data_IF_655092657446
#
_entry.id   IF_655092657446
#
_cell.length_a   1.000
_cell.length_b   1.000
_cell.length_c   1.000
_cell.angle_alpha   90.00
_cell.angle_beta   90.00
_cell.angle_gamma   90.00
#
_symmetry.space_group_name_H-M   'P 1'
#
loop_
_entity.id
_entity.type
_entity.pdbx_description
1 polymer ?
#
# COMPACT_ATOMS: atom_id res chain seq x y z
N UNK A 1 -10.68 20.05 10.39
CA UNK A 1 -10.05 19.43 9.47
C UNK A 1 -10.67 18.34 8.22
N UNK A 2 -10.76 18.97 7.02
CA UNK A 2 -11.46 18.27 5.91
C UNK A 2 -11.01 16.85 5.64
N UNK A 3 -12.09 15.90 5.67
CA UNK A 3 -11.16 14.32 5.24
C UNK A 3 -11.39 14.47 4.07
N UNK A 4 -9.88 13.75 3.79
CA UNK A 4 -9.44 12.98 2.67
C UNK A 4 -9.99 11.63 2.45
N UNK A 5 -10.42 10.99 1.35
CA UNK A 5 -10.87 9.82 1.02
C UNK A 5 -9.93 9.74 -0.04
N UNK A 6 -9.22 8.52 0.11
CA UNK A 6 -8.22 7.70 -0.24
C UNK A 6 -9.42 7.02 -1.56
N UNK A 7 -9.29 6.49 -2.94
CA UNK A 7 -9.34 6.03 -3.96
C UNK A 7 -8.35 5.63 -4.50
N UNK A 8 -9.00 3.77 -4.68
CA UNK A 8 -7.65 2.74 -5.30
C UNK A 8 -7.96 2.63 -7.08
N UNK A 9 -7.26 2.49 -8.03
CA UNK A 9 -7.31 2.09 -9.02
C UNK A 9 -7.96 0.76 -8.78
N UNK A 10 -8.80 0.38 -9.83
CA UNK A 10 -9.57 -1.08 -9.76
C UNK A 10 -8.24 -2.53 -9.88
N UNK A 11 -7.02 -2.12 -10.14
CA UNK A 11 -5.95 -3.07 -10.31
C UNK A 11 -5.16 -3.28 -8.93
N UNK A 12 -5.33 -2.26 -7.90
CA UNK A 12 -4.48 -1.89 -7.08
C UNK A 12 -5.58 -2.50 -5.94
N UNK A 13 -6.92 -2.49 -5.95
CA UNK A 13 -8.43 -3.07 -5.25
C UNK A 13 -8.17 -4.16 -5.47
N UNK A 14 -8.16 -4.77 -6.64
CA UNK A 14 -8.09 -6.68 -6.70
C UNK A 14 -6.95 -7.26 -6.60
N UNK A 15 -5.85 -6.37 -6.55
CA UNK A 15 -4.26 -6.98 -6.24
C UNK A 15 -4.60 -7.12 -4.56
N UNK A 16 -4.85 -5.89 -3.98
CA UNK A 16 -5.10 -6.22 -2.24
C UNK A 16 -5.57 -6.86 -1.82
N UNK A 17 -7.07 -7.39 -2.75
CA UNK A 17 -8.21 -8.20 -2.07
C UNK A 17 -7.15 -9.91 -2.22
N UNK A 18 -6.39 -10.00 -3.57
CA UNK A 18 -5.69 -11.23 -3.64
C UNK A 18 -4.61 -11.60 -2.93
N UNK A 19 -4.08 -10.48 -2.45
CA UNK A 19 -2.32 -10.05 -1.49
C UNK A 19 -2.31 -11.18 -0.45
N UNK A 20 -3.25 -11.40 0.32
CA UNK A 20 -3.59 -12.14 1.57
C UNK A 20 -3.24 -13.58 1.37
N UNK A 21 -3.67 -13.86 0.21
CA UNK A 21 -3.47 -15.32 -0.12
C UNK A 21 -2.93 -15.80 -1.00
N UNK A 22 -2.44 -14.70 -1.88
CA UNK A 22 -0.91 -15.16 -2.16
C UNK A 22 0.40 -15.04 -1.57
N UNK A 23 0.23 -14.17 -0.64
CA UNK A 23 1.61 -14.18 0.67
C UNK A 23 1.69 -15.61 1.04
N UNK A 24 0.32 -15.96 1.63
CA UNK A 24 0.30 -17.17 2.07
C UNK A 24 0.56 -18.77 1.21
N UNK A 25 0.04 -18.58 0.08
CA UNK A 25 0.57 -19.66 -0.94
C UNK A 25 2.08 -19.74 -1.07
N UNK A 26 2.60 -18.74 -0.36
CA UNK A 26 4.46 -18.40 -1.40
C UNK A 26 4.64 -18.80 0.12
N UNK A 27 3.88 -19.17 1.44
CA UNK A 27 5.06 -19.56 2.18
C UNK A 27 5.79 -18.11 3.70
N UNK A 28 5.16 -17.24 2.61
CA UNK A 28 5.72 -15.97 3.79
C UNK A 28 5.02 -15.78 4.75
N UNK A 29 4.20 -16.31 5.70
CA UNK A 29 3.19 -16.94 6.30
C UNK A 29 3.02 -17.99 6.49
N UNK A 30 3.20 -18.63 8.13
CA UNK A 30 2.96 -20.22 8.71
C UNK A 30 1.16 -20.38 8.59
N UNK A 31 0.79 -19.24 9.05
CA UNK A 31 -0.82 -18.68 9.31
C UNK A 31 -1.51 -18.01 8.18
N UNK A 32 -2.68 -18.22 7.46
CA UNK A 32 -3.65 -17.78 6.52
C UNK A 32 -3.81 -16.37 7.41
N UNK A 33 -4.14 -16.51 8.43
CA UNK A 33 -5.00 -15.40 9.62
C UNK A 33 -3.84 -14.10 9.44
N UNK A 34 -2.78 -14.26 9.89
CA UNK A 34 -1.41 -13.57 9.99
C UNK A 34 -1.12 -13.15 8.65
N UNK A 35 -1.61 -13.47 7.27
CA UNK A 35 -1.41 -12.97 6.16
C UNK A 35 -2.45 -11.77 5.80
N UNK A 36 -3.55 -12.38 6.17
CA UNK A 36 -4.71 -11.33 5.94
C UNK A 36 -4.20 -9.96 7.05
N UNK A 37 -4.25 -9.99 8.12
CA UNK A 37 -3.81 -9.11 9.13
C UNK A 37 -2.57 -8.36 8.82
N UNK A 38 -1.99 -8.96 8.03
CA UNK A 38 -0.55 -7.91 7.45
C UNK A 38 -0.98 -7.35 5.88
N UNK A 39 -1.94 -7.56 5.51
CA UNK A 39 -2.37 -6.90 4.19
C UNK A 39 -3.73 -5.65 4.83
N UNK A 40 -4.06 -6.19 5.92
CA UNK A 40 -4.83 -4.99 7.16
C UNK A 40 -4.53 -4.30 7.08
N UNK A 41 -3.16 -4.28 7.52
CA UNK A 41 -2.18 -3.51 8.13
C UNK A 41 -1.64 -2.42 7.59
N UNK A 42 -1.33 -2.57 6.05
CA UNK A 42 -1.13 -2.07 4.92
C UNK A 42 -2.48 -0.99 4.34
N UNK A 43 -3.51 -1.47 4.43
CA UNK A 43 -4.55 -1.15 3.80
C UNK A 43 -4.95 -0.38 4.99
N UNK A 44 -5.21 -0.19 6.31
CA UNK A 44 -5.16 0.83 7.42
C UNK A 44 -3.59 2.51 6.92
N UNK A 45 -2.38 1.85 7.05
CA UNK A 45 -1.61 2.53 6.39
C UNK A 45 -2.20 3.61 5.40
N UNK A 46 -2.61 2.90 4.46
CA UNK A 46 -3.10 3.61 3.21
C UNK A 46 -4.24 4.68 3.55
N UNK A 47 -5.23 4.14 3.92
CA UNK A 47 -6.86 5.09 4.45
C UNK A 47 -6.44 6.13 5.57
N UNK A 48 -5.59 5.36 6.71
CA UNK A 48 -5.62 6.49 7.71
C UNK A 48 -4.41 7.30 7.81
N UNK A 49 -2.98 6.82 7.38
CA UNK A 49 -1.87 7.40 8.10
C UNK A 49 -1.33 8.26 6.42
N UNK A 50 -1.56 7.36 5.12
CA UNK A 50 -0.84 8.15 4.03
C UNK A 50 -1.90 9.68 3.68
N UNK A 51 -2.84 10.08 4.27
CA UNK A 51 -3.50 11.45 3.60
C UNK A 51 -2.86 12.31 4.59
N UNK A 52 -1.88 12.12 5.71
CA UNK A 52 -1.12 13.18 6.57
C UNK A 52 0.14 13.03 6.81
N UNK A 53 0.94 11.88 6.14
CA UNK A 53 2.10 11.57 5.53
C UNK A 53 2.76 12.41 4.88
N UNK A 54 4.35 12.41 5.15
CA UNK A 54 5.15 13.74 4.04
C UNK A 54 5.47 13.01 2.63
N UNK A 55 5.03 13.48 1.62
CA UNK A 55 5.13 12.75 0.34
C UNK A 55 6.39 13.12 0.26
N UNK A 56 7.22 12.40 -1.00
CA UNK A 56 7.80 13.00 -2.45
C UNK A 56 7.43 12.92 -3.50
N UNK A 57 8.09 14.06 -4.24
CA UNK A 57 8.13 14.07 -5.44
C UNK A 57 8.72 13.40 -6.69
N UNK A 58 7.82 12.45 -7.36
CA UNK A 58 8.21 11.28 -8.12
C UNK A 58 9.34 12.00 -9.29
N UNK A 59 10.00 11.21 -9.35
CA UNK A 59 11.57 11.68 -9.92
C UNK A 59 10.30 11.60 -12.07
N UNK A 60 10.85 12.24 -12.97
CA UNK A 60 10.56 12.59 -14.04
C UNK A 60 10.20 11.19 -15.01
N UNK A 61 11.13 10.66 -14.87
CA UNK A 61 10.96 8.96 -15.79
C UNK A 61 10.04 8.01 -15.08
N UNK A 62 9.50 8.61 -14.14
CA UNK A 62 8.46 7.17 -13.19
C UNK A 62 6.94 8.09 -13.17
N UNK A 63 7.02 9.41 -13.60
CA UNK A 63 5.84 10.59 -13.22
C UNK A 63 4.71 9.75 -13.95
N UNK A 64 4.29 8.79 -15.12
CA UNK A 64 3.08 7.99 -14.84
C UNK A 64 2.81 7.15 -14.06
N UNK A 65 3.10 7.26 -13.37
CA UNK A 65 3.08 5.90 -11.92
C UNK A 65 2.30 6.88 -10.88
N UNK A 66 2.61 8.21 -11.02
CA UNK A 66 1.99 8.94 -9.99
C UNK A 66 2.91 10.05 -9.69
N UNK A 67 2.14 11.56 -9.36
CA UNK A 67 2.91 12.79 -9.45
C UNK A 67 3.97 12.85 -8.18
N UNK A 68 3.19 11.88 -6.70
CA UNK A 68 4.13 11.53 -5.88
C UNK A 68 4.01 10.25 -4.96
N UNK A 69 4.86 10.11 -4.26
CA UNK A 69 5.05 8.90 -3.32
C UNK A 69 5.75 8.79 -2.17
N UNK A 70 5.37 7.48 -1.63
CA UNK A 70 5.44 7.51 -0.24
C UNK A 70 6.40 6.04 -0.31
N UNK A 71 7.28 6.09 0.75
CA UNK A 71 7.99 4.23 1.32
C UNK A 71 7.36 4.60 2.83
N UNK A 72 6.25 2.83 2.85
CA UNK A 72 5.64 2.40 4.05
C UNK A 72 6.13 1.25 4.57
N UNK A 73 7.27 1.19 5.63
CA UNK A 73 7.95 0.02 6.27
C UNK A 73 7.07 -0.87 6.77
N UNK A 74 6.32 -1.59 6.44
CA UNK A 74 5.72 -2.56 6.76
C UNK A 74 6.21 -3.44 7.87
N UNK A 75 7.33 -3.29 7.96
CA UNK A 75 8.05 -4.72 8.67
C UNK A 75 9.95 -4.29 8.11
N UNK A 76 10.56 -4.96 8.95
CA UNK A 76 12.61 -5.26 9.52
C UNK A 76 12.61 -5.47 7.90
N UNK A 77 11.68 -5.85 7.12
CA UNK A 77 12.74 -6.69 5.49
C UNK A 77 11.71 -6.51 4.88
N UNK A 78 10.44 -5.60 4.66
CA UNK A 78 9.58 -5.13 3.60
C UNK A 78 8.85 -4.17 3.83
N UNK A 79 9.34 -3.37 2.34
CA UNK A 79 9.03 -1.67 2.25
C UNK A 79 8.20 -1.58 1.22
N UNK A 80 6.71 -1.18 1.49
CA UNK A 80 5.74 -0.58 0.00
C UNK A 80 6.41 0.76 -0.34
N UNK A 81 6.39 0.49 -1.80
CA UNK A 81 6.51 2.12 -2.20
C UNK A 81 5.07 1.98 -2.79
N UNK A 82 4.60 3.23 -2.88
CA UNK A 82 3.05 3.55 -3.10
C UNK A 82 2.85 4.98 -3.63
N UNK A 83 2.72 5.00 -4.61
CA UNK A 83 2.88 5.79 -6.00
C UNK A 83 1.20 6.65 -5.60
N UNK A 84 1.17 8.44 -5.55
CA UNK A 84 -0.55 8.44 -5.89
C UNK A 84 -0.05 9.90 -7.21
N UNK A 85 -1.25 9.83 -7.70
CA UNK A 85 -2.04 10.66 -8.42
C UNK A 85 -2.49 11.64 -7.42
N UNK A 86 -2.70 13.21 -7.29
CA UNK A 86 -3.18 14.34 -7.13
C UNK A 86 -3.50 15.07 -8.37
#
# INVERSE_FOLDING_TARGET
MEKIIVQYLPEVEEYLNDLGYLLFQKEYFGFIENSFEYVDEVVDFIEYNLPIFPFRKTPENLIELGSKYIFYKANHTTTWYVSLKM
#
